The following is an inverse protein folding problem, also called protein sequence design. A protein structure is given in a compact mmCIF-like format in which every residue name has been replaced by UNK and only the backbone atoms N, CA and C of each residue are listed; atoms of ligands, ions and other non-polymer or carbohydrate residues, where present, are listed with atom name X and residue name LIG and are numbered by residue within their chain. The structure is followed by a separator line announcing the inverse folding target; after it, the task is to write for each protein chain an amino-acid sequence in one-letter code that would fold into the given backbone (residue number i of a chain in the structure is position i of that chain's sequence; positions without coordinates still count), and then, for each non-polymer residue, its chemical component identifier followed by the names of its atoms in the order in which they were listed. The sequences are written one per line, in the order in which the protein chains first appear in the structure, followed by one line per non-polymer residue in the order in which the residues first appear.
data_IF_972012409407
#
_entry.id   IF_972012409407
#
_cell.length_a   1.000
_cell.length_b   1.000
_cell.length_c   1.000
_cell.angle_alpha   90.00
_cell.angle_beta   90.00
_cell.angle_gamma   90.00
#
_symmetry.space_group_name_H-M   'P 1'
#
loop_
_entity.id
_entity.type
_entity.pdbx_description
1 polymer ?
#
# COMPACT_ATOMS: atom_id res chain seq x y z
N UNK A 1 9.17 7.43 2.39
CA UNK A 1 8.78 5.19 3.01
C UNK A 1 7.72 5.15 3.87
N UNK A 2 7.35 4.11 3.40
CA UNK A 2 6.19 4.13 4.31
C UNK A 2 6.56 3.41 5.49
N UNK A 3 6.05 3.46 6.70
CA UNK A 3 6.57 2.51 8.13
C UNK A 3 6.28 1.22 7.39
N UNK A 4 5.85 0.17 7.01
CA UNK A 4 5.17 -0.93 6.25
C UNK A 4 6.51 -1.29 5.17
N UNK A 5 7.07 -0.47 4.76
CA UNK A 5 8.29 -0.34 3.57
C UNK A 5 9.77 -0.74 4.71
N UNK A 6 10.05 -0.08 5.27
CA UNK A 6 11.03 -0.40 6.60
C UNK A 6 11.05 -1.50 7.51
N UNK A 7 9.43 -1.42 7.58
CA UNK A 7 9.62 -2.86 8.66
C UNK A 7 9.80 -4.12 7.76
N UNK A 8 9.17 -4.20 6.80
CA UNK A 8 9.19 -5.04 5.83
C UNK A 8 10.09 -5.68 5.98
N UNK A 9 11.32 -4.46 5.20
CA UNK A 9 12.61 -4.72 4.78
C UNK A 9 13.35 -5.39 6.09
N UNK A 10 13.26 -4.60 7.49
CA UNK A 10 13.87 -5.06 8.64
C UNK A 10 13.70 -6.23 8.63
N UNK A 11 12.52 -7.00 9.08
CA UNK A 11 12.22 -8.34 9.41
C UNK A 11 12.82 -9.51 7.67
N UNK A 12 12.68 -8.93 6.73
CA UNK A 12 13.41 -9.48 5.81
C UNK A 12 14.93 -9.87 6.43
N UNK A 13 15.31 -8.66 7.00
CA UNK A 13 17.28 -8.54 7.05
C UNK A 13 17.27 -9.45 8.58
N UNK A 14 16.26 -9.66 9.45
CA UNK A 14 16.60 -10.33 10.62
C UNK A 14 15.84 -11.62 10.20
N UNK A 15 15.60 -12.12 9.04
CA UNK A 15 14.68 -13.29 9.03
C UNK A 15 13.73 -13.53 9.92
N UNK A 16 12.30 -12.96 10.00
CA UNK A 16 11.54 -12.52 10.80
C UNK A 16 10.25 -13.15 10.00
N UNK A 17 9.41 -13.63 11.12
CA UNK A 17 8.10 -13.79 10.33
C UNK A 17 7.23 -12.84 9.39
N UNK A 18 7.13 -12.54 8.74
CA UNK A 18 6.46 -12.00 7.40
C UNK A 18 5.06 -12.09 7.99
N UNK A 19 4.47 -13.37 8.48
CA UNK A 19 2.90 -13.24 8.82
C UNK A 19 2.66 -12.20 10.14
N UNK A 20 3.69 -12.48 10.65
CA UNK A 20 3.43 -11.52 12.35
C UNK A 20 3.30 -9.69 12.02
N UNK A 21 4.18 -9.62 10.98
CA UNK A 21 4.51 -8.25 10.33
C UNK A 21 3.36 -7.49 9.18
N UNK A 22 2.91 -8.42 9.09
CA UNK A 22 1.47 -8.18 8.02
C UNK A 22 0.20 -8.56 9.09
N UNK A 23 0.32 -8.88 9.62
CA UNK A 23 -1.14 -9.06 11.19
C UNK A 23 -1.30 -7.70 12.04
N UNK A 24 0.21 -7.15 12.10
CA UNK A 24 0.49 -6.12 12.84
C UNK A 24 0.37 -4.45 12.07
N UNK A 25 0.41 -4.88 10.88
CA UNK A 25 -0.13 -3.85 9.63
C UNK A 25 -1.57 -3.90 9.48
N UNK A 26 -2.33 -5.18 9.37
CA UNK A 26 -3.38 -4.82 9.06
C UNK A 26 -4.41 -4.74 10.43
N UNK A 27 -3.85 -5.40 11.48
CA UNK A 27 -4.71 -4.47 12.56
C UNK A 27 -4.53 -3.09 12.71
N UNK A 28 -3.65 -2.17 12.42
CA UNK A 28 -3.28 -1.17 12.38
C UNK A 28 -4.30 -0.08 11.36
N UNK A 29 -4.27 -0.57 10.42
CA UNK A 29 -4.79 -0.11 9.15
C UNK A 29 -6.00 -0.32 9.40
N UNK A 30 -7.11 -1.23 9.82
CA UNK A 30 -8.60 -1.59 9.75
C UNK A 30 -8.83 -0.62 11.16
N UNK A 31 -7.89 -0.56 12.46
CA UNK A 31 -8.18 0.22 13.58
C UNK A 31 -8.52 1.78 13.01
N UNK A 32 -7.39 2.17 12.15
CA UNK A 32 -7.07 3.57 11.70
C UNK A 32 -8.69 3.58 10.66
N UNK A 33 -9.20 3.28 10.04
CA UNK A 33 -9.92 3.15 9.12
C UNK A 33 -11.51 3.33 9.84
N UNK A 34 -11.39 2.31 10.75
CA UNK A 34 -12.76 2.61 11.64
C UNK A 34 -12.51 3.62 12.58
N UNK A 35 -11.34 4.12 12.76
CA UNK A 35 -11.57 5.83 13.48
C UNK A 35 -11.73 7.33 12.08
N UNK A 36 -11.34 7.27 11.30
CA UNK A 36 -11.91 7.70 9.96
C UNK A 36 -13.26 7.45 9.31
N UNK A 37 -13.97 6.18 9.79
CA UNK A 37 -15.55 6.22 9.59
C UNK A 37 -16.20 7.41 10.61
N UNK A 38 -15.74 6.79 11.65
CA UNK A 38 -16.27 7.91 13.36
C UNK A 38 -16.10 9.30 12.70
N UNK A 39 -14.76 9.92 12.41
CA UNK A 39 -14.89 10.84 11.97
C UNK A 39 -15.59 11.59 10.84
N UNK A 40 -15.42 11.27 9.74
CA UNK A 40 -16.68 11.26 9.03
C UNK A 40 -17.93 11.29 9.15
N UNK A 41 -18.21 10.60 9.53
CA UNK A 41 -19.77 10.12 10.17
C UNK A 41 -19.93 11.63 11.18
N UNK A 42 -19.37 12.09 12.35
CA UNK A 42 -19.49 12.77 13.03
C UNK A 42 -19.46 14.25 12.28
N UNK A 43 -18.68 14.10 11.26
CA UNK A 43 -18.18 15.77 10.67
C UNK A 43 -16.85 16.23 11.08
N UNK A 44 -16.44 15.57 12.38
CA UNK A 44 -15.27 16.13 13.07
C UNK A 44 -14.31 15.04 13.44
N UNK A 45 -12.83 15.52 13.58
CA UNK A 45 -11.80 14.36 14.34
C UNK A 45 -11.67 14.81 15.93
N UNK A 46 -10.84 13.37 16.18
CA UNK A 46 -10.96 13.49 17.23
C UNK A 46 -10.30 14.29 17.86
N UNK A 47 -11.21 15.21 19.18
CA UNK A 47 -10.72 16.65 20.14
C UNK A 47 -10.48 17.87 19.11
N UNK A 48 -11.53 18.11 17.88
CA UNK A 48 -11.70 18.91 17.15
C UNK A 48 -12.48 20.13 17.77
N UNK A 49 -12.06 21.07 17.79
CA UNK A 49 -13.92 22.13 18.35
C UNK A 49 -14.89 22.26 17.45
N UNK A 50 -14.56 21.69 16.13
CA UNK A 50 -15.67 21.61 15.35
C UNK A 50 -16.86 20.65 15.75
N UNK A 51 -16.43 20.07 16.86
CA UNK A 51 -17.40 18.54 17.58
C UNK A 51 -18.15 19.81 18.73
N UNK A 52 -17.87 20.66 18.91
CA UNK A 52 -18.77 21.41 19.80
C UNK A 52 -19.82 21.88 19.18
N UNK A 53 -21.28 21.47 20.34
CA UNK A 53 -22.85 22.11 19.83
C UNK A 53 -23.21 21.11 18.48
N UNK A 54 -22.28 19.60 18.12
CA UNK A 54 -23.07 19.09 16.99
C UNK A 54 -23.90 17.73 16.92
N UNK A 55 -24.57 18.69 18.47
CA UNK A 55 -25.51 17.43 18.86
C UNK A 55 -25.17 15.67 19.17
N UNK A 56 -23.80 15.50 18.64
CA UNK A 56 -23.46 13.98 18.89
C UNK A 56 -22.02 13.89 19.29
N UNK A 57 -21.39 13.03 19.97
CA UNK A 57 -19.99 13.38 20.35
C UNK A 57 -19.61 11.99 20.16
N UNK A 58 -17.99 11.64 20.17
CA UNK A 58 -17.24 9.92 20.55
C UNK A 58 -17.44 9.69 21.59
N UNK A 59 -17.66 8.54 21.64
CA UNK A 59 -18.65 7.78 23.37
C UNK A 59 -17.59 6.94 23.49
N UNK A 60 -16.40 6.35 23.56
CA UNK A 60 -15.00 5.25 23.70
C UNK A 60 -15.22 4.19 22.36
N UNK A 61 -14.94 3.08 22.96
CA UNK A 61 -14.73 2.25 21.65
C UNK A 61 -15.16 0.27 22.71
N UNK A 62 -15.06 -0.06 21.63
CA UNK A 62 -15.04 -1.91 22.47
C UNK A 62 -14.05 -2.72 21.51
N UNK A 63 -13.57 -3.91 21.82
CA UNK A 63 -12.70 -4.17 21.59
C UNK A 63 -13.50 -5.44 21.04
N UNK A 64 -13.07 -6.21 19.24
CA UNK A 64 -13.45 -7.18 18.50
C UNK A 64 -12.16 -8.11 18.37
N UNK A 65 -12.59 -9.19 18.51
CA UNK A 65 -11.27 -10.21 17.89
C UNK A 65 -11.90 -10.35 16.52
N UNK A 66 -10.58 -10.64 15.28
CA UNK A 66 -11.03 -10.76 13.99
C UNK A 66 -10.18 -11.88 13.52
N UNK A 67 -10.39 -12.95 12.74
CA UNK A 67 -9.59 -14.21 12.48
C UNK A 67 -9.38 -13.68 11.28
N UNK A 68 -8.00 -13.88 11.27
CA UNK A 68 -7.27 -14.19 9.45
C UNK A 68 -6.55 -14.41 9.23
N UNK A 69 -6.20 -15.29 7.99
CA UNK A 69 -4.70 -16.45 7.84
C UNK A 69 -3.56 -15.95 8.09
N UNK A 70 -3.72 -15.01 8.54
CA UNK A 70 -1.64 -14.17 9.55
C UNK A 70 -2.07 -13.86 10.91
N UNK A 71 -3.55 -14.73 11.61
CA UNK A 71 -3.53 -14.78 13.06
C UNK A 71 -4.68 -13.60 13.22
N UNK A 72 -5.42 -13.58 14.81
CA UNK A 72 -6.38 -12.89 15.15
C UNK A 72 -5.82 -11.69 14.83
N UNK A 73 -6.69 -10.66 14.78
CA UNK A 73 -6.78 -9.01 14.55
C UNK A 73 -7.59 -8.60 16.17
N UNK A 74 -7.01 -7.53 16.73
CA UNK A 74 -7.75 -7.02 18.09
C UNK A 74 -8.46 -5.69 17.46
N UNK A 75 -9.75 -5.20 17.43
CA UNK A 75 -10.27 -4.17 16.51
C UNK A 75 -10.64 -3.19 17.87
N UNK A 76 -10.40 -2.28 17.69
CA UNK A 76 -11.19 -1.10 18.44
C UNK A 76 -11.89 -0.35 18.04
N UNK A 77 -13.61 -0.87 17.68
CA UNK A 77 -14.54 -0.28 17.29
C UNK A 77 -14.81 1.10 17.94
N UNK A 78 -14.96 2.26 17.44
CA UNK A 78 -14.86 3.07 17.77
C UNK A 78 -16.90 3.15 18.11
N UNK A 79 -17.23 4.06 19.06
CA UNK A 79 -19.09 4.19 18.89
C UNK A 79 -18.78 6.16 19.03
N UNK A 80 -20.47 6.22 18.67
CA UNK A 80 -21.00 7.80 19.27
C UNK A 80 -21.64 7.81 20.29
N UNK A 81 -21.95 9.29 20.94
CA UNK A 81 -22.87 8.75 22.50
C UNK A 81 -24.25 8.63 22.00
N UNK A 82 -24.63 8.90 20.66
CA UNK A 82 -25.82 8.53 20.32
C UNK A 82 -26.45 7.22 19.67
N UNK A 83 -25.17 6.31 19.56
CA UNK A 83 -25.51 5.08 19.38
C UNK A 83 -25.85 5.01 17.77
N UNK A 84 -25.45 5.98 16.54
CA UNK A 84 -26.03 6.01 15.31
C UNK A 84 -24.83 5.58 14.80
N UNK A 85 -24.37 5.69 14.83
CA UNK A 85 -22.46 5.46 14.37
C UNK A 85 -22.66 3.75 14.29
N UNK A 86 -22.70 3.33 12.71
CA UNK A 86 -22.47 1.98 12.43
C UNK A 86 -21.03 2.15 11.19
N UNK A 87 -20.37 1.19 11.90
CA UNK A 87 -19.16 1.20 10.86
C UNK A 87 -19.75 -0.08 9.89
N UNK A 88 -18.39 0.57 8.88
CA UNK A 88 -19.22 0.13 7.16
C UNK A 88 -17.66 -0.33 7.20
N UNK A 89 -16.57 -0.99 7.95
CA UNK A 89 -15.01 -1.27 7.50
C UNK A 89 -15.69 -2.67 7.61
N UNK A 90 -16.10 -2.84 9.26
CA UNK A 90 -16.80 -4.41 9.26
C UNK A 90 -17.99 -4.64 9.30
N UNK A 91 -18.74 -5.60 8.27
CA UNK A 91 -19.96 -6.25 8.72
C UNK A 91 -20.16 -6.26 10.80
N UNK A 92 -21.41 -5.14 10.73
CA UNK A 92 -21.97 -6.38 11.64
C UNK A 92 -22.47 -7.60 11.49
N UNK A 93 -22.51 -7.93 12.73
CA UNK A 93 -23.67 -9.71 12.48
C UNK A 93 -24.62 -9.21 11.34
N UNK A 94 -24.14 -9.05 10.05
CA UNK A 94 -25.40 -8.74 9.22
C UNK A 94 -24.81 -8.00 8.11
N UNK A 95 -25.76 -8.04 6.67
CA UNK A 95 -25.21 -7.59 5.26
C UNK A 95 -25.61 -5.99 4.98
N UNK A 96 -24.03 -5.69 4.29
CA UNK A 96 -24.27 -4.59 3.01
C UNK A 96 -24.84 -2.85 3.70
N UNK A 97 -24.13 -2.31 3.43
CA UNK A 97 -23.18 -1.89 1.71
C UNK A 97 -22.57 -0.18 2.31
N UNK A 98 -21.77 0.27 1.79
CA UNK A 98 -21.51 0.84 0.11
C UNK A 98 -20.14 1.00 -0.08
N UNK A 99 -19.04 0.59 0.38
CA UNK A 99 -17.61 1.05 -0.19
C UNK A 99 -16.40 0.22 -0.57
N UNK A 100 -17.10 -0.64 -1.22
CA UNK A 100 -15.81 -1.91 -1.17
C UNK A 100 -14.91 -1.76 -1.98
N UNK A 101 -15.22 -1.29 -3.48
CA UNK A 101 -14.27 -0.87 -4.17
C UNK A 101 -13.25 0.11 -3.51
N UNK A 102 -13.36 1.12 -2.56
CA UNK A 102 -12.28 1.97 -2.13
C UNK A 102 -12.12 0.89 -0.85
N UNK A 103 -12.60 -0.25 -0.11
CA UNK A 103 -12.25 -0.70 0.43
C UNK A 103 -10.73 -2.20 -0.26
N UNK A 104 -11.33 -2.05 -1.36
CA UNK A 104 -10.63 -3.10 -2.34
C UNK A 104 -9.06 -2.48 -2.56
N UNK A 105 -9.13 -1.58 -3.07
CA UNK A 105 -7.95 -0.56 -3.81
C UNK A 105 -7.14 -0.47 -2.26
N UNK A 106 -7.61 0.06 -1.39
CA UNK A 106 -6.89 0.12 -0.02
C UNK A 106 -6.00 -0.75 0.35
N UNK A 107 -6.81 -1.94 0.52
CA UNK A 107 -5.98 -3.17 0.69
C UNK A 107 -4.98 -3.58 0.09
N UNK A 108 -5.35 -3.41 -1.41
CA UNK A 108 -4.39 -3.79 -2.77
C UNK A 108 -2.88 -2.84 -2.59
N UNK A 109 -3.35 -1.59 -2.35
CA UNK A 109 -2.51 -0.42 -1.84
C UNK A 109 -1.02 -0.70 -0.97
N UNK A 110 -1.85 -1.88 -0.12
CA UNK A 110 -1.45 -2.15 1.04
C UNK A 110 -0.65 -3.97 0.72
N UNK A 111 -0.04 -4.12 -0.56
CA UNK A 111 0.15 -4.81 -0.45
C UNK A 111 -0.69 -6.48 -0.53
N UNK A 112 -1.89 -6.24 -0.13
CA UNK A 112 -2.52 -7.94 -0.30
C UNK A 112 -2.97 -8.14 -1.52
N UNK A 113 -2.90 -9.74 -1.90
CA UNK A 113 -3.21 -10.16 -3.23
C UNK A 113 -4.29 -10.17 -3.48
N UNK A 114 -5.02 -9.89 -4.73
CA UNK A 114 -6.42 -10.16 -5.42
C UNK A 114 -7.00 -11.36 -4.59
N UNK A 115 -6.29 -12.49 -4.68
CA UNK A 115 -6.83 -13.74 -4.27
C UNK A 115 -7.36 -13.93 -2.47
N UNK A 116 -6.13 -13.00 -1.53
CA UNK A 116 -6.71 -12.76 -0.52
C UNK A 116 -7.73 -11.89 -0.15
N UNK A 117 -7.91 -10.68 -1.02
CA UNK A 117 -8.87 -9.74 -1.24
C UNK A 117 -10.27 -10.33 -1.23
N UNK A 118 -10.37 -11.22 -2.16
CA UNK A 118 -11.12 -11.47 -2.81
C UNK A 118 -12.05 -13.22 -1.88
N UNK A 119 -11.12 -13.29 -1.03
CA UNK A 119 -11.46 -14.71 -0.43
C UNK A 119 -12.24 -13.61 1.58
N UNK A 120 -11.44 -12.63 1.61
CA UNK A 120 -12.00 -11.68 2.68
C UNK A 120 -13.34 -11.01 2.72
N UNK A 121 -13.31 -10.72 1.01
CA UNK A 121 -14.53 -9.95 0.48
C UNK A 121 -15.32 -11.23 0.33
N UNK A 122 -15.44 -12.71 0.61
CA UNK A 122 -16.18 -13.02 0.08
C UNK A 122 -16.86 -13.76 1.87
N UNK A 123 -15.99 -13.86 2.47
CA UNK A 123 -15.68 -13.77 4.34
C UNK A 123 -16.90 -13.03 4.90
N UNK A 124 -16.54 -11.62 4.24
CA UNK A 124 -17.35 -10.69 4.76
C UNK A 124 -19.10 -10.18 4.33
N UNK A 125 -18.90 -10.71 2.53
CA UNK A 125 -20.09 -10.42 2.55
C UNK A 125 -20.78 -11.52 1.71
N UNK A 126 -20.47 -12.82 2.02
CA UNK A 126 -20.94 -13.83 1.35
C UNK A 126 -20.50 -13.78 -0.53
N UNK A 127 -20.43 -14.99 -0.90
CA UNK A 127 -20.01 -15.27 -2.36
C UNK A 127 -20.68 -14.95 -3.40
N UNK A 128 -20.05 -13.44 -3.98
CA UNK A 128 -20.27 -12.63 -4.75
C UNK A 128 -19.09 -11.84 -5.46
N UNK A 129 -18.53 -12.03 -5.31
CA UNK A 129 -16.98 -11.31 -5.71
C UNK A 129 -16.22 -12.20 -6.29
N UNK A 130 -15.66 -12.69 -7.77
CA UNK A 130 -14.36 -13.66 -8.25
C UNK A 130 -13.59 -12.25 -8.01
N UNK A 131 -12.27 -13.23 -8.22
CA UNK A 131 -11.06 -12.58 -8.28
C UNK A 131 -10.68 -11.41 -9.38
N UNK A 132 -11.60 -12.07 -10.64
CA UNK A 132 -11.79 -11.23 -11.48
C UNK A 132 -12.57 -9.75 -10.98
N UNK A 133 -13.42 -9.82 -10.23
CA UNK A 133 -13.88 -8.71 -10.08
C UNK A 133 -13.57 -7.81 -9.38
N UNK A 134 -12.85 -8.14 -8.18
CA UNK A 134 -11.63 -7.61 -7.44
C UNK A 134 -10.66 -7.03 -8.41
N UNK A 135 -10.00 -7.37 -9.33
CA UNK A 135 -8.88 -7.48 -9.64
C UNK A 135 -9.81 -6.06 -11.15
N UNK A 136 -10.47 -6.25 -10.98
CA UNK A 136 -11.19 -4.95 -12.32
C UNK A 136 -11.48 -3.73 -11.08
N UNK A 137 -11.80 -4.19 -10.19
CA UNK A 137 -12.21 -2.71 -8.91
C UNK A 137 -10.50 -2.35 -8.73
N UNK A 138 -9.56 -2.80 -8.79
CA UNK A 138 -8.19 -2.55 -8.57
C UNK A 138 -7.64 -1.42 -9.87
N UNK A 139 -8.28 -1.89 -11.01
CA UNK A 139 -7.28 -0.99 -12.21
C UNK A 139 -6.93 0.49 -12.07
N UNK A 140 -7.67 1.41 -11.11
CA UNK A 140 -7.77 2.53 -10.69
C UNK A 140 -5.91 2.61 -9.98
N UNK A 141 -5.82 0.95 -9.09
CA UNK A 141 -4.42 1.07 -8.88
C UNK A 141 -3.23 1.28 -10.04
N UNK A 142 -3.89 0.52 -11.06
CA UNK A 142 -2.83 0.43 -12.53
C UNK A 142 -2.97 1.57 -12.91
N UNK A 143 -3.70 2.54 -13.31
CA UNK A 143 -3.91 4.54 -13.63
C UNK A 143 -2.87 4.89 -12.50
N UNK A 144 -2.65 4.45 -11.68
CA UNK A 144 -1.53 5.49 -10.70
C UNK A 144 -0.52 4.56 -10.85
N UNK A 145 -0.21 3.95 -10.92
CA UNK A 145 1.38 2.92 -11.40
C UNK A 145 1.50 3.51 -12.73
N UNK A 146 0.62 4.19 -13.70
CA UNK A 146 0.78 4.32 -15.07
C UNK A 146 1.68 5.58 -15.11
N UNK A 147 0.63 6.58 -14.24
CA UNK A 147 0.53 7.88 -13.64
C UNK A 147 2.29 7.89 -13.21
N UNK A 148 2.30 7.68 -12.10
CA UNK A 148 3.73 7.45 -11.73
C UNK A 148 4.86 6.77 -12.50
N UNK A 149 4.81 6.00 -13.64
CA UNK A 149 5.42 5.64 -14.19
C UNK A 149 5.70 6.64 -15.89
N UNK A 150 4.68 7.66 -15.85
CA UNK A 150 4.89 8.66 -17.04
C UNK A 150 5.23 10.19 -16.21
N UNK A 151 5.10 10.39 -14.98
CA UNK A 151 5.62 11.77 -14.18
C UNK A 151 7.01 12.27 -14.69
N UNK A 152 6.51 13.53 -14.62
CA UNK A 152 7.80 14.65 -14.63
C UNK A 152 8.28 14.20 -13.47
N UNK A 153 9.68 14.22 -13.59
CA UNK A 153 10.57 13.81 -12.65
C UNK A 153 11.61 15.70 -12.59
N UNK A 154 12.24 15.62 -11.78
CA UNK A 154 13.29 16.68 -11.35
C UNK A 154 14.47 16.74 -12.60
N UNK A 155 14.99 17.84 -12.48
CA UNK A 155 16.14 18.06 -13.60
C UNK A 155 17.23 17.84 -12.86
N UNK A 156 17.38 17.87 -11.95
CA UNK A 156 18.59 17.99 -11.20
C UNK A 156 18.46 16.42 -10.13
N UNK A 157 19.57 15.72 -9.76
CA UNK A 157 19.78 14.89 -8.78
C UNK A 157 21.28 14.76 -8.29
N UNK A 158 21.55 15.07 -6.92
CA UNK A 158 22.36 15.07 -6.37
C UNK A 158 23.40 13.59 -6.38
N UNK A 159 22.71 12.47 -6.24
CA UNK A 159 23.07 11.37 -6.25
C UNK A 159 22.00 10.22 -7.23
N UNK A 160 21.83 8.78 -8.00
CA UNK A 160 20.94 8.12 -8.04
C UNK A 160 21.32 6.73 -7.82
N UNK A 161 20.91 6.17 -7.17
CA UNK A 161 21.59 4.15 -7.03
C UNK A 161 20.26 3.94 -7.60
N UNK A 162 21.38 2.64 -8.23
CA UNK A 162 20.57 2.13 -9.09
C UNK A 162 21.01 0.55 -8.50
N UNK A 163 20.05 -0.45 -7.70
CA UNK A 163 19.95 -1.48 -7.42
C UNK A 163 18.85 -2.41 -7.68
N UNK A 164 19.27 -3.81 -7.99
CA UNK A 164 18.48 -4.84 -7.60
C UNK A 164 17.82 -5.99 -7.26
N UNK A 165 16.75 -6.48 -6.92
CA UNK A 165 16.32 -6.99 -5.93
C UNK A 165 15.46 -8.00 -6.38
N UNK A 166 15.21 -9.43 -6.16
CA UNK A 166 14.94 -10.87 -6.60
C UNK A 166 13.29 -10.94 -6.14
N UNK A 167 12.05 -10.62 -6.67
CA UNK A 167 10.85 -11.02 -6.08
C UNK A 167 10.22 -12.32 -6.44
N UNK A 168 9.75 -13.05 -5.62
CA UNK A 168 9.16 -14.18 -6.33
C UNK A 168 7.81 -13.73 -6.85
N UNK A 169 7.19 -13.69 -8.39
CA UNK A 169 6.44 -13.17 -9.46
C UNK A 169 5.93 -14.25 -9.94
N UNK A 170 4.58 -14.68 -9.83
CA UNK A 170 3.70 -15.49 -10.17
C UNK A 170 3.21 -15.27 -11.82
N UNK A 171 3.59 -15.00 -12.56
CA UNK A 171 3.01 -15.17 -14.02
C UNK A 171 2.21 -16.49 -14.12
N UNK A 172 2.56 -17.67 -14.88
CA UNK A 172 1.79 -19.19 -15.01
C UNK A 172 2.28 -19.91 -14.05
N UNK A 173 3.91 -20.11 -13.11
CA UNK A 173 4.50 -20.61 -12.35
C UNK A 173 5.03 -19.34 -11.43
N UNK A 174 5.43 -19.59 -10.47
CA UNK A 174 6.33 -18.92 -9.58
C UNK A 174 7.84 -18.63 -9.48
N UNK A 175 8.00 -17.83 -10.49
CA UNK A 175 9.81 -17.54 -10.40
C UNK A 175 10.02 -16.58 -9.68
N UNK A 176 11.54 -16.53 -9.63
CA UNK A 176 12.02 -14.97 -8.95
C UNK A 176 12.64 -13.90 -10.07
N UNK A 177 11.91 -13.21 -10.37
CA UNK A 177 12.45 -12.00 -11.44
C UNK A 177 12.86 -11.19 -10.74
N UNK A 178 13.59 -9.94 -11.27
CA UNK A 178 14.66 -8.85 -10.93
C UNK A 178 13.93 -7.56 -11.20
N UNK A 179 13.63 -7.01 -9.88
CA UNK A 179 13.06 -5.60 -10.07
C UNK A 179 13.92 -4.37 -10.17
N UNK A 180 14.56 -3.81 -10.99
CA UNK A 180 15.42 -2.99 -11.13
C UNK A 180 15.38 -1.61 -10.70
N UNK A 181 15.48 -1.39 -10.17
CA UNK A 181 14.73 0.31 -8.93
C UNK A 181 16.08 1.33 -9.16
N UNK A 182 15.59 2.32 -9.55
CA UNK A 182 16.07 3.88 -9.13
C UNK A 182 15.67 4.12 -8.45
N UNK A 183 17.28 4.94 -7.86
CA UNK A 183 16.13 5.96 -6.06
C UNK A 183 17.11 7.08 -6.51
N UNK A 184 16.69 8.75 -6.71
CA UNK A 184 17.42 9.58 -6.57
C UNK A 184 17.04 10.57 -5.40
N UNK A 185 18.30 10.97 -4.77
CA UNK A 185 18.51 12.03 -4.05
C UNK A 185 18.91 13.56 -4.43
N UNK A 186 18.19 14.25 -4.29
CA UNK A 186 17.64 15.46 -4.83
C UNK A 186 18.77 16.35 -4.03
N UNK A 187 19.30 17.85 -4.36
CA UNK A 187 20.07 18.40 -3.81
C UNK A 187 19.88 19.39 -2.35
N UNK A 188 18.70 19.00 -2.38
CA UNK A 188 18.16 19.08 -0.85
C UNK A 188 18.38 17.72 0.37
N UNK A 189 18.74 17.04 -0.35
CA UNK A 189 18.83 15.51 0.56
C UNK A 189 17.84 15.04 0.47
N UNK A 190 16.31 15.06 -0.11
CA UNK A 190 15.21 14.43 -0.35
C UNK A 190 15.65 13.04 -0.90
N UNK A 191 14.98 12.17 -0.89
CA UNK A 191 14.82 10.65 -1.49
C UNK A 191 13.91 10.70 -1.97
N UNK A 192 13.52 9.86 -3.02
CA UNK A 192 12.77 9.71 -4.01
C UNK A 192 12.85 8.65 -5.03
N UNK A 193 11.75 7.32 -4.96
CA UNK A 193 11.95 6.59 -6.33
C UNK A 193 11.49 7.11 -7.32
N UNK A 194 12.94 7.00 -8.51
CA UNK A 194 12.50 7.45 -9.52
C UNK A 194 11.64 6.44 -10.63
N UNK A 195 11.61 5.59 -10.61
CA UNK A 195 11.38 4.29 -11.69
C UNK A 195 11.87 3.02 -11.02
N UNK A 196 11.19 2.00 -11.71
CA UNK A 196 11.52 0.50 -11.46
C UNK A 196 11.03 -0.02 -12.74
N UNK A 197 12.00 -1.24 -13.22
CA UNK A 197 11.51 -2.44 -14.42
C UNK A 197 12.05 -3.70 -13.60
N UNK A 198 10.37 -4.76 -14.00
CA UNK A 198 10.78 -5.89 -13.65
C UNK A 198 11.04 -6.83 -14.88
N UNK A 199 11.81 -7.38 -14.45
CA UNK A 199 12.50 -8.04 -16.01
C UNK A 199 12.68 -10.02 -15.45
N UNK A 200 12.29 -10.70 -16.11
CA UNK A 200 12.86 -12.12 -15.83
C UNK A 200 14.03 -12.18 -15.32
N UNK A 201 15.21 -12.04 -16.05
CA UNK A 201 16.99 -11.47 -16.05
C UNK A 201 17.53 -10.45 -15.84
N UNK A 202 18.45 -10.33 -14.77
CA UNK A 202 19.34 -9.43 -15.22
C UNK A 202 20.00 -8.95 -16.46
N UNK A 203 19.96 -7.51 -16.74
CA UNK A 203 20.36 -7.55 -18.42
C UNK A 203 21.24 -6.20 -18.13
N UNK A 204 21.88 -5.81 -19.39
CA UNK A 204 22.40 -4.13 -19.34
C UNK A 204 21.24 -3.68 -20.34
N UNK A 205 20.95 -4.26 -20.86
CA UNK A 205 19.79 -3.66 -21.80
C UNK A 205 18.56 -2.89 -20.75
N UNK A 206 18.16 -3.56 -19.62
CA UNK A 206 17.08 -3.26 -19.07
C UNK A 206 17.59 -1.80 -18.18
N UNK A 207 18.26 -1.91 -17.54
CA UNK A 207 19.55 -0.48 -17.22
C UNK A 207 19.03 0.58 -18.52
N UNK A 208 19.52 0.49 -19.17
CA UNK A 208 19.55 1.51 -20.74
C UNK A 208 18.18 2.19 -20.82
N UNK A 209 17.23 0.96 -20.78
CA UNK A 209 15.99 1.37 -20.86
C UNK A 209 15.24 2.21 -19.74
N UNK A 210 15.50 1.82 -18.45
CA UNK A 210 15.10 2.62 -17.33
C UNK A 210 15.76 3.99 -17.62
N UNK A 211 17.33 4.18 -17.51
CA UNK A 211 17.81 5.06 -17.51
C UNK A 211 17.19 6.24 -18.57
N UNK A 212 17.17 5.47 -20.00
CA UNK A 212 16.50 6.55 -21.32
C UNK A 212 14.47 6.73 -20.35
N UNK A 213 14.11 6.26 -19.96
CA UNK A 213 13.01 6.28 -19.29
C UNK A 213 13.31 7.49 -18.42
N UNK A 214 14.43 7.95 -17.23
CA UNK A 214 14.15 8.99 -16.64
C UNK A 214 14.60 10.16 -17.52
N UNK A 215 15.40 9.89 -18.55
CA UNK A 215 15.92 11.38 -19.50
C UNK A 215 14.55 12.08 -19.86
N UNK A 216 13.87 10.85 -20.89
CA UNK A 216 12.45 11.20 -21.30
C UNK A 216 11.53 12.18 -19.82
N UNK A 217 11.40 11.63 -19.15
CA UNK A 217 10.55 11.96 -17.52
C UNK A 217 11.82 13.27 -17.21
N UNK A 218 12.71 13.74 -17.43
CA UNK A 218 13.11 15.20 -17.59
C UNK A 218 14.32 15.04 -16.53
N UNK A 219 14.93 14.09 -16.09
CA UNK A 219 16.13 13.97 -15.52
C UNK A 219 17.33 14.40 -16.81
N UNK A 220 18.17 15.30 -15.69
CA UNK A 220 19.00 15.93 -16.93
C UNK A 220 20.56 16.12 -16.38
N UNK A 221 20.74 16.74 -14.58
CA UNK A 221 21.86 17.15 -14.07
C UNK A 221 22.04 16.16 -13.42
N UNK A 222 22.83 15.33 -13.04
CA UNK A 222 23.13 13.81 -11.82
C UNK A 222 24.92 14.02 -11.59
N UNK A 223 24.80 14.29 -10.41
CA UNK A 223 26.19 14.49 -10.00
C UNK A 223 26.95 13.18 -10.13
N UNK A 224 26.01 12.23 -9.71
CA UNK A 224 27.01 10.90 -9.13
C UNK A 224 25.72 9.82 -9.40
N UNK A 225 26.19 8.48 -10.04
CA UNK A 225 25.58 7.45 -10.03
C UNK A 225 26.39 6.32 -9.14
N UNK A 226 25.59 5.46 -8.49
CA UNK A 226 25.91 4.50 -7.28
C UNK A 226 25.13 2.88 -8.27
N UNK A 227 25.65 2.16 -8.39
CA UNK A 227 25.36 0.89 -8.74
C UNK A 227 26.29 -0.10 -7.79
N UNK A 228 25.66 -1.21 -7.70
CA UNK A 228 26.26 -2.40 -6.93
C UNK A 228 26.60 -3.23 -8.22
N UNK A 229 27.70 -4.00 -8.50
CA UNK A 229 28.75 -5.06 -9.19
C UNK A 229 28.28 -4.85 -10.74
N UNK A 230 27.44 -3.16 -11.22
CA UNK A 230 27.47 -3.07 -12.64
C UNK A 230 28.53 -2.76 -13.35
N UNK A 231 29.09 -3.40 -14.66
CA UNK A 231 30.23 -2.78 -15.21
C UNK A 231 29.42 -2.44 -16.30
N UNK A 232 28.94 -0.99 -16.38
CA UNK A 232 28.31 -0.09 -17.32
C UNK A 232 29.74 0.26 -18.01
N UNK A 233 29.46 -0.42 -19.43
CA UNK A 233 30.88 0.15 -20.49
C UNK A 233 30.13 1.44 -21.23
#
# INVERSE_FOLDING_TARGET
MNELTTEIIAALAQKQDLDEVFRHHLEIAINQLLQTELAEFLGYERYSYAGINTGNNRNGSYERSFDTKYGQLNLTIPRDRNGRFENHTLPAYGRHSDNLETTVIQLYTKGITTAEIAELIEKMYGAHYSKATVSNMTKAVNEQVQAFQQRRLASQYAAIFLDATYLPLKRDTVQKEAVHIAIGIRPDGTKEVLNYQVAPTESTGIWTELLGTLIKQGVKDVLLFVADGLVVG
#
